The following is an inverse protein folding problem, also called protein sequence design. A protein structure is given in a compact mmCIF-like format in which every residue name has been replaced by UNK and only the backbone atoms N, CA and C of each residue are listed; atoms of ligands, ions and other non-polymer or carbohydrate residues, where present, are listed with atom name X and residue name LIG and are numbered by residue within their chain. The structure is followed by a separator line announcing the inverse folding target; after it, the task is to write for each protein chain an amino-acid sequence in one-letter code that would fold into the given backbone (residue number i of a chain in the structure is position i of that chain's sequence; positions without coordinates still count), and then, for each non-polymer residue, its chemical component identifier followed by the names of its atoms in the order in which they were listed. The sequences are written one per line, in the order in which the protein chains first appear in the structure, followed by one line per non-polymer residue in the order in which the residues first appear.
data_IF_019096889013
#
_entry.id   IF_019096889013
#
_cell.length_a   1.000
_cell.length_b   1.000
_cell.length_c   1.000
_cell.angle_alpha   90.00
_cell.angle_beta   90.00
_cell.angle_gamma   90.00
#
_symmetry.space_group_name_H-M   'P 1'
#
loop_
_entity.id
_entity.type
_entity.pdbx_description
1 polymer ?
#
# COMPACT_ATOMS: atom_id res chain seq x y z
N UNK A 1 18.22 -11.45 -10.04
CA UNK A 1 16.75 -11.82 -10.84
C UNK A 1 16.26 -12.60 -10.44
N UNK A 2 14.49 -12.72 -9.53
CA UNK A 2 13.75 -13.70 -9.27
C UNK A 2 12.84 -14.35 -10.78
N UNK A 3 12.90 -15.12 -10.85
CA UNK A 3 12.05 -15.84 -11.94
C UNK A 3 10.63 -16.01 -11.31
N UNK A 4 9.78 -15.25 -12.48
CA UNK A 4 8.24 -15.32 -11.96
C UNK A 4 7.86 -15.94 -12.88
N UNK A 5 6.43 -17.00 -12.88
CA UNK A 5 5.82 -17.64 -13.91
C UNK A 5 5.02 -16.79 -14.74
N UNK A 6 5.26 -17.06 -16.28
CA UNK A 6 4.24 -15.82 -17.17
C UNK A 6 3.39 -15.99 -16.82
N UNK A 7 2.06 -16.42 -16.50
CA UNK A 7 1.31 -15.51 -15.93
C UNK A 7 0.70 -14.91 -15.14
N UNK A 8 1.92 -15.12 -13.78
CA UNK A 8 1.74 -13.99 -12.72
C UNK A 8 2.40 -12.22 -13.30
N UNK A 9 3.57 -12.57 -14.23
CA UNK A 9 3.50 -11.38 -14.94
C UNK A 9 3.09 -10.66 -15.86
N UNK A 10 1.93 -11.74 -17.00
CA UNK A 10 0.94 -10.94 -17.64
C UNK A 10 0.01 -10.48 -16.74
N UNK A 11 -0.34 -11.00 -15.57
CA UNK A 11 -1.47 -10.36 -14.23
C UNK A 11 -0.81 -8.81 -13.95
N UNK A 12 0.72 -8.42 -13.44
CA UNK A 12 1.23 -8.01 -13.00
C UNK A 12 1.49 -7.24 -13.98
N UNK A 13 1.36 -7.06 -15.32
CA UNK A 13 1.90 -6.24 -16.05
C UNK A 13 0.44 -5.26 -16.96
N UNK A 14 -0.46 -6.20 -16.71
CA UNK A 14 -1.58 -5.08 -16.70
C UNK A 14 -2.34 -3.94 -15.87
N UNK A 15 -1.57 -4.38 -14.47
CA UNK A 15 -1.55 -2.98 -13.23
C UNK A 15 -0.67 -2.14 -13.99
N UNK A 16 0.07 -1.72 -15.19
CA UNK A 16 1.09 -0.81 -15.56
C UNK A 16 0.07 -0.53 -16.83
N UNK A 17 -1.31 -0.84 -17.16
CA UNK A 17 -1.79 0.05 -18.33
C UNK A 17 -2.06 0.95 -18.33
N UNK A 18 -2.00 2.09 -19.47
CA UNK A 18 -2.13 3.50 -19.37
C UNK A 18 -4.38 3.56 -19.08
N UNK A 19 -4.41 4.20 -18.20
CA UNK A 19 -6.10 4.26 -17.83
C UNK A 19 -6.66 5.56 -18.32
N UNK A 20 -6.04 6.43 -19.44
CA UNK A 20 -6.48 7.38 -19.75
C UNK A 20 -6.95 8.44 -18.80
N UNK A 21 -6.90 8.99 -18.66
CA UNK A 21 -7.17 10.46 -17.65
C UNK A 21 -8.04 11.40 -18.39
N UNK A 22 -9.18 11.12 -17.57
CA UNK A 22 -10.38 11.68 -17.70
C UNK A 22 -10.94 12.96 -16.51
N UNK A 23 -10.38 12.42 -15.37
CA UNK A 23 -10.43 13.11 -13.87
C UNK A 23 -9.73 12.82 -13.35
N UNK A 24 -8.75 13.20 -12.25
CA UNK A 24 -7.79 13.29 -11.14
C UNK A 24 -8.53 12.16 -10.21
N UNK A 25 -7.62 10.96 -10.20
CA UNK A 25 -8.14 10.36 -8.08
C UNK A 25 -7.61 11.04 -7.46
N UNK A 26 -8.17 11.20 -6.23
CA UNK A 26 -8.11 11.19 -4.80
C UNK A 26 -6.42 10.95 -4.72
N UNK A 27 -6.12 9.63 -5.21
CA UNK A 27 -4.80 9.62 -4.59
C UNK A 27 -3.39 10.59 -6.12
N UNK A 28 -4.17 10.65 -6.53
CA UNK A 28 -2.93 11.58 -7.74
C UNK A 28 -2.91 13.17 -7.13
N UNK A 29 -4.05 13.63 -6.36
CA UNK A 29 -4.41 14.59 -6.13
C UNK A 29 -3.49 14.98 -4.48
N UNK A 30 -3.33 13.67 -4.32
CA UNK A 30 -2.16 13.59 -2.74
C UNK A 30 -0.90 13.65 -3.06
N UNK A 31 -0.46 13.25 -4.74
CA UNK A 31 0.66 13.15 -5.26
C UNK A 31 1.47 14.76 -5.25
N UNK A 32 2.61 14.99 -5.29
CA UNK A 32 3.01 16.28 -5.47
C UNK A 32 3.30 16.56 -6.84
N UNK A 33 2.82 17.72 -7.25
CA UNK A 33 2.35 18.29 -8.57
C UNK A 33 3.25 17.65 -9.80
N UNK A 34 4.52 17.79 -9.65
CA UNK A 34 5.55 17.89 -10.53
C UNK A 34 5.86 16.58 -10.65
N UNK A 35 5.37 15.33 -9.99
CA UNK A 35 5.46 13.89 -9.98
C UNK A 35 4.20 13.55 -10.86
N UNK A 36 3.23 14.24 -10.50
CA UNK A 36 2.22 13.60 -11.44
C UNK A 36 1.85 14.01 -12.95
N UNK A 37 2.92 15.39 -13.27
CA UNK A 37 2.99 16.43 -14.13
C UNK A 37 3.92 14.70 -14.81
N UNK A 38 4.77 14.36 -14.29
CA UNK A 38 6.14 13.23 -15.43
C UNK A 38 5.45 12.38 -15.19
N UNK A 39 4.62 11.50 -14.81
CA UNK A 39 4.05 10.27 -15.03
C UNK A 39 2.91 10.52 -15.86
N UNK A 40 2.28 11.67 -16.38
CA UNK A 40 1.09 11.93 -17.27
C UNK A 40 2.25 12.29 -18.76
N UNK A 41 3.09 12.76 -18.32
CA UNK A 41 4.05 13.51 -19.92
C UNK A 41 4.85 12.54 -20.47
N UNK A 42 5.63 12.08 -19.37
CA UNK A 42 7.14 11.33 -19.86
C UNK A 42 6.54 9.94 -19.92
N UNK A 43 7.54 8.83 -21.16
CA UNK A 43 7.35 7.09 -20.86
C UNK A 43 8.17 6.99 -19.95
N UNK A 44 7.80 5.87 -19.56
CA UNK A 44 8.48 5.36 -17.92
C UNK A 44 8.14 3.75 -18.26
N UNK A 45 9.55 3.25 -17.65
CA UNK A 45 9.06 1.67 -17.85
C UNK A 45 8.59 1.50 -15.88
N UNK A 46 8.04 0.40 -16.40
CA UNK A 46 7.45 0.14 -14.84
C UNK A 46 8.07 -1.75 -14.62
N UNK A 47 8.73 -1.60 -13.24
CA UNK A 47 9.14 -3.10 -12.92
C UNK A 47 8.03 -3.75 -12.80
N UNK A 48 7.61 -5.02 -13.72
CA UNK A 48 6.06 -5.70 -12.88
C UNK A 48 6.27 -5.95 -11.69
N UNK A 49 6.95 -6.71 -11.30
CA UNK A 49 7.95 -7.04 -9.91
C UNK A 49 7.35 -5.85 -8.75
N UNK A 50 7.60 -5.20 -8.77
CA UNK A 50 7.03 -3.83 -7.92
C UNK A 50 5.34 -3.90 -7.44
N UNK A 51 5.07 -4.32 -8.79
CA UNK A 51 3.51 -4.37 -8.72
C UNK A 51 2.67 -5.32 -7.75
N UNK A 52 3.82 -6.73 -7.09
CA UNK A 52 3.44 -7.31 -6.58
C UNK A 52 2.03 -7.07 -4.94
N UNK A 53 2.91 -6.13 -4.65
CA UNK A 53 1.87 -5.57 -3.17
C UNK A 53 0.93 -4.80 -3.78
N UNK A 54 0.43 -4.26 -5.05
CA UNK A 54 -0.53 -3.77 -5.70
C UNK A 54 -1.39 -5.32 -5.81
N UNK A 55 -1.07 -5.88 -6.27
CA UNK A 55 -1.42 -7.04 -6.88
C UNK A 55 -2.14 -7.84 -5.36
N UNK A 56 -1.43 -7.96 -4.85
CA UNK A 56 -2.28 -8.62 -3.06
C UNK A 56 -3.50 -7.89 -2.49
N UNK A 57 -3.09 -6.24 -2.70
CA UNK A 57 -3.88 -5.17 -2.36
C UNK A 57 -5.37 -5.64 -3.12
N UNK A 58 -5.58 -5.61 -4.29
CA UNK A 58 -6.78 -5.85 -5.05
C UNK A 58 -7.37 -7.55 -4.91
N UNK A 59 -6.16 -8.16 -4.52
CA UNK A 59 -6.68 -9.32 -4.24
C UNK A 59 -7.72 -9.34 -2.58
N UNK A 60 -6.73 -8.47 -1.88
CA UNK A 60 -7.79 -9.03 -0.87
C UNK A 60 -8.98 -7.98 -0.61
N UNK A 61 -8.94 -7.02 -1.34
CA UNK A 61 -10.53 -5.90 -1.83
C UNK A 61 -11.32 -7.06 -2.34
N UNK A 62 -11.06 -7.45 -3.27
CA UNK A 62 -12.17 -8.25 -3.96
C UNK A 62 -12.42 -9.24 -2.93
N UNK A 63 -11.89 -10.35 -2.40
CA UNK A 63 -12.16 -11.28 -1.19
C UNK A 63 -12.97 -10.60 -0.34
N UNK A 64 -12.96 -9.28 -0.03
CA UNK A 64 -13.75 -8.43 1.48
C UNK A 64 -15.19 -8.05 0.51
N UNK A 65 -15.06 -7.71 -0.70
CA UNK A 65 -16.60 -7.22 -1.04
C UNK A 65 -17.09 -8.86 -1.91
N UNK A 66 -16.65 -9.61 -2.20
CA UNK A 66 -17.30 -11.02 -2.20
C UNK A 66 -17.87 -11.80 -1.05
N UNK A 67 -17.10 -11.34 0.24
CA UNK A 67 -17.71 -12.08 1.15
C UNK A 67 -19.11 -10.56 2.29
N UNK A 68 -19.26 -9.85 1.77
CA UNK A 68 -20.55 -9.17 2.19
C UNK A 68 -21.94 -9.39 1.19
N UNK A 69 -23.11 -9.76 2.10
CA UNK A 69 -24.30 -9.69 1.46
C UNK A 69 -24.76 -8.46 1.90
N UNK A 70 -25.76 -8.19 1.00
CA UNK A 70 -27.17 -7.42 0.91
C UNK A 70 -28.05 -7.04 2.63
N UNK A 71 -27.77 -8.17 3.33
CA UNK A 71 -28.12 -8.21 4.42
C UNK A 71 -27.16 -8.17 5.53
N UNK A 72 -26.33 -7.53 5.08
CA UNK A 72 -25.12 -7.01 6.12
C UNK A 72 -25.35 -5.72 6.05
N UNK A 73 -25.94 -4.66 5.18
CA UNK A 73 -26.24 -3.04 4.83
C UNK A 73 -25.14 -2.50 4.78
N UNK A 74 -23.70 -3.15 4.50
CA UNK A 74 -22.54 -2.36 4.03
C UNK A 74 -22.37 -2.30 2.20
N UNK A 75 -21.67 -1.40 2.13
CA UNK A 75 -21.94 -0.86 0.84
C UNK A 75 -19.97 -1.16 0.32
N UNK A 76 -19.70 -1.95 -0.51
CA UNK A 76 -18.40 -2.08 -0.92
C UNK A 76 -17.92 -1.21 -2.02
N UNK A 77 -16.69 -1.09 -2.35
CA UNK A 77 -16.06 0.00 -3.74
C UNK A 77 -16.92 1.08 -3.97
N UNK A 78 -17.22 1.50 -3.35
CA UNK A 78 -18.45 2.26 -3.78
C UNK A 78 -17.41 3.61 -4.40
N UNK A 79 -17.64 3.77 -5.57
CA UNK A 79 -17.35 4.76 -6.24
C UNK A 79 -17.97 6.18 -6.21
N UNK A 80 -17.08 7.28 -6.05
CA UNK A 80 -17.64 8.99 -5.57
C UNK A 80 -16.96 9.69 -6.94
N UNK A 81 -17.65 10.63 -7.62
CA UNK A 81 -16.93 11.90 -8.54
C UNK A 81 -17.42 12.92 -8.22
N UNK A 82 -16.61 13.89 -8.29
CA UNK A 82 -17.70 15.50 -8.93
C UNK A 82 -16.40 15.61 -10.03
N UNK A 83 -16.82 17.12 -10.20
CA UNK A 83 -16.46 17.76 -11.64
C UNK A 83 -14.90 17.41 -11.70
N UNK A 84 -13.96 17.46 -10.74
CA UNK A 84 -12.87 17.71 -10.56
C UNK A 84 -11.95 16.07 -10.52
N UNK A 85 -12.28 15.06 -9.52
CA UNK A 85 -12.03 14.28 -8.94
C UNK A 85 -13.02 13.25 -8.76
N UNK A 86 -12.63 11.62 -8.93
CA UNK A 86 -12.75 10.38 -8.43
C UNK A 86 -11.81 10.30 -7.10
N UNK A 87 -12.69 9.36 -6.34
CA UNK A 87 -12.54 8.42 -5.21
C UNK A 87 -13.13 7.24 -5.01
N UNK A 88 -12.59 6.05 -4.91
CA UNK A 88 -12.90 4.61 -4.45
C UNK A 88 -13.38 4.97 -2.38
N UNK A 89 -14.42 4.19 -2.22
CA UNK A 89 -13.89 3.78 -0.71
C UNK A 89 -14.38 2.31 -0.53
N UNK A 90 -13.48 1.58 -0.07
CA UNK A 90 -13.70 0.50 0.22
C UNK A 90 -14.90 -0.52 0.46
N UNK A 91 -15.28 0.22 1.67
CA UNK A 91 -16.18 -0.10 2.43
C UNK A 91 -16.49 1.04 3.43
N UNK A 92 -18.02 0.74 3.38
CA UNK A 92 -19.10 2.15 4.01
C UNK A 92 -20.36 1.30 4.76
N UNK A 93 -20.15 1.49 5.85
CA UNK A 93 -21.71 0.81 6.68
C UNK A 93 -21.32 0.48 8.48
N UNK A 94 -21.51 0.03 8.76
CA UNK A 94 -21.34 -0.50 10.05
C UNK A 94 -20.88 -2.09 10.49
N UNK A 95 -19.63 -1.33 9.41
CA UNK A 95 -18.26 -2.52 9.12
C UNK A 95 -17.85 -3.81 10.04
N UNK A 96 -18.04 -3.14 11.85
CA UNK A 96 -17.63 -3.66 13.22
C UNK A 96 -18.49 -4.10 13.66
N UNK A 97 -20.00 -4.02 13.27
CA UNK A 97 -20.69 -4.23 14.16
C UNK A 97 -21.35 -3.52 15.73
N UNK A 98 -20.90 -2.21 15.69
CA UNK A 98 -21.25 -1.35 16.41
C UNK A 98 -22.20 -0.52 17.03
N UNK A 99 -23.16 -0.98 15.76
CA UNK A 99 -24.47 0.06 15.11
C UNK A 99 -23.99 1.48 14.43
N UNK A 100 -22.38 1.84 14.41
CA UNK A 100 -22.66 3.27 13.84
C UNK A 100 -21.33 2.97 12.64
N UNK A 101 -21.98 4.05 11.45
CA UNK A 101 -21.41 3.59 10.12
C UNK A 101 -20.35 4.45 10.21
N UNK A 102 -19.56 3.76 9.25
CA UNK A 102 -17.67 3.87 8.96
C UNK A 102 -17.66 3.96 7.82
N UNK A 103 -16.70 5.05 7.47
CA UNK A 103 -15.46 4.98 5.93
C UNK A 103 -14.45 3.65 6.66
N UNK A 104 -14.12 2.87 5.80
CA UNK A 104 -12.94 1.86 6.23
C UNK A 104 -12.19 1.88 4.70
N UNK A 105 -11.18 1.57 4.71
CA UNK A 105 -9.76 1.75 4.15
C UNK A 105 -8.54 0.21 4.30
N UNK A 106 -8.86 -0.54 3.47
CA UNK A 106 -8.18 -1.62 3.53
C UNK A 106 -7.13 -1.45 3.27
N UNK A 107 -6.09 -1.58 3.92
CA UNK A 107 -4.60 -1.60 3.63
C UNK A 107 -3.52 -2.44 3.91
N UNK A 108 -3.40 -3.58 2.16
CA UNK A 108 -2.20 -4.47 3.13
C UNK A 108 -1.00 -3.89 3.22
N UNK A 109 -0.27 -3.85 3.93
CA UNK A 109 0.69 -3.27 4.19
C UNK A 109 2.34 -4.70 4.99
N UNK A 110 3.06 -4.01 5.08
CA UNK A 110 4.83 -4.64 5.74
C UNK A 110 4.35 -4.65 7.75
N UNK A 111 4.61 -5.79 8.18
CA UNK A 111 4.52 -5.69 9.51
C UNK A 111 5.41 -4.06 10.05
N UNK A 112 6.59 -3.95 9.75
CA UNK A 112 7.05 -2.87 9.75
C UNK A 112 6.46 -1.15 9.61
N UNK A 113 5.66 -1.48 8.43
CA UNK A 113 4.71 -0.20 8.42
C UNK A 113 3.81 -0.06 9.47
N UNK A 114 2.58 -1.20 9.81
CA UNK A 114 2.05 -1.54 10.44
C UNK A 114 2.49 -1.16 11.59
N UNK A 115 3.78 -1.60 12.19
CA UNK A 115 4.10 -1.00 13.81
C UNK A 115 4.11 0.25 13.80
N UNK A 116 4.38 1.07 13.01
CA UNK A 116 5.00 2.59 12.39
C UNK A 116 3.83 3.33 12.73
N UNK A 117 2.70 2.62 12.28
CA UNK A 117 1.22 3.49 12.48
C UNK A 117 1.05 3.11 13.50
N UNK A 118 1.35 2.55 14.40
CA UNK A 118 -0.04 2.09 15.92
C UNK A 118 1.58 2.84 16.85
N UNK A 119 2.39 3.50 16.79
CA UNK A 119 3.17 4.35 17.33
C UNK A 119 4.52 3.71 17.64
N UNK A 120 4.72 2.55 17.05
CA UNK A 120 6.23 1.69 17.24
C UNK A 120 7.35 2.49 16.67
N UNK A 121 8.29 2.75 17.15
CA UNK A 121 9.71 3.49 16.49
C UNK A 121 10.49 2.25 16.87
N UNK A 122 11.88 1.97 15.82
CA UNK A 122 12.69 1.23 15.75
C UNK A 122 14.56 2.45 16.35
N UNK A 123 14.71 2.34 17.54
CA UNK A 123 16.34 2.38 17.77
C UNK A 123 17.27 2.21 17.72
N UNK A 124 18.52 1.94 17.44
CA UNK A 124 19.76 1.70 17.19
C UNK A 124 20.50 1.33 18.86
N UNK A 125 20.43 0.30 19.58
CA UNK A 125 20.75 -0.20 20.51
C UNK A 125 22.39 -0.80 20.55
N UNK A 126 23.37 -0.24 21.41
CA UNK A 126 24.88 -0.79 21.30
C UNK A 126 24.54 -2.36 22.10
N UNK A 127 24.59 -3.27 21.60
CA UNK A 127 25.09 -4.64 21.95
C UNK A 127 26.11 -5.21 23.23
N UNK A 128 27.47 -4.31 23.15
CA UNK A 128 28.46 -4.28 23.89
C UNK A 128 29.32 -5.26 23.29
N UNK A 129 29.22 -5.65 21.97
CA UNK A 129 30.04 -6.54 21.24
C UNK A 129 31.00 -5.41 19.97
N UNK A 130 31.47 -5.25 19.56
CA UNK A 130 32.54 -4.96 18.34
C UNK A 130 32.60 -6.25 17.25
N UNK A 131 32.68 -5.48 16.08
CA UNK A 131 32.92 -6.03 15.02
C UNK A 131 33.98 -6.58 15.14
N UNK A 132 34.22 -7.58 14.19
CA UNK A 132 36.01 -8.61 14.83
C UNK A 132 36.43 -8.74 13.42
N UNK A 133 35.85 -8.41 11.88
CA UNK A 133 36.64 -8.26 10.80
C UNK A 133 35.82 -7.12 9.96
N UNK A 134 36.27 -7.37 8.84
CA UNK A 134 35.18 -6.17 7.41
C UNK A 134 35.58 -4.82 7.82
N UNK A 135 35.17 -4.19 6.81
CA UNK A 135 35.50 -2.17 6.75
C UNK A 135 34.79 -1.75 8.38
N UNK A 136 34.07 -2.57 8.94
CA UNK A 136 33.32 -2.23 10.00
C UNK A 136 34.50 -2.61 11.54
N UNK A 137 35.39 -2.98 11.08
CA UNK A 137 36.06 -3.82 12.47
C UNK A 137 36.65 -2.75 13.73
N UNK A 138 36.51 -3.09 15.23
CA UNK A 138 36.22 -1.95 15.81
C UNK A 138 35.33 -0.98 16.08
N UNK A 139 34.32 -1.20 15.40
CA UNK A 139 33.14 -0.85 15.61
C UNK A 139 32.05 -1.20 16.48
N UNK A 140 31.30 -0.52 17.35
CA UNK A 140 30.31 -1.21 18.37
C UNK A 140 29.35 -2.03 17.46
N UNK A 141 28.77 -3.06 17.91
CA UNK A 141 27.83 -3.65 16.93
C UNK A 141 26.07 -3.10 17.61
N UNK A 142 25.28 -2.62 16.84
CA UNK A 142 24.11 -2.76 17.06
C UNK A 142 23.23 -3.03 16.62
N UNK A 143 21.96 -3.82 17.51
CA UNK A 143 20.83 -3.86 17.29
C UNK A 143 19.82 -3.16 16.68
N UNK A 144 18.62 -3.28 16.04
CA UNK A 144 17.56 -2.45 16.24
C UNK A 144 16.69 -2.93 17.42
N UNK A 145 16.09 -2.50 18.22
CA UNK A 145 14.49 -2.73 18.70
C UNK A 145 13.52 -2.24 18.81
N UNK A 146 12.27 -2.30 19.11
CA UNK A 146 11.01 -1.21 19.40
C UNK A 146 10.87 -0.77 20.32
N UNK A 147 10.54 0.18 20.06
CA UNK A 147 9.63 0.85 21.35
C UNK A 147 8.26 1.55 21.07
N UNK A 148 7.53 2.14 21.77
CA UNK A 148 6.00 2.46 21.86
C UNK A 148 6.68 3.89 22.67
N UNK A 149 5.46 4.52 21.70
CA UNK A 149 5.63 5.69 22.16
C UNK A 149 4.47 6.29 22.95
#
# INVERSE_FOLDING_TARGET
MRCMAKPTLKTLASFCADRGLTKFSVTELLRGARETFLLETKEYAVDPQSMLFAAHGTALHKVNEDSVTDSDGIITELRLENDIATGQIDAYGDVFGTGEKVICDYKVTSSYKAMRALGYYTANEETGEVYKTGAKKGQPKTKKVWYYD
#
